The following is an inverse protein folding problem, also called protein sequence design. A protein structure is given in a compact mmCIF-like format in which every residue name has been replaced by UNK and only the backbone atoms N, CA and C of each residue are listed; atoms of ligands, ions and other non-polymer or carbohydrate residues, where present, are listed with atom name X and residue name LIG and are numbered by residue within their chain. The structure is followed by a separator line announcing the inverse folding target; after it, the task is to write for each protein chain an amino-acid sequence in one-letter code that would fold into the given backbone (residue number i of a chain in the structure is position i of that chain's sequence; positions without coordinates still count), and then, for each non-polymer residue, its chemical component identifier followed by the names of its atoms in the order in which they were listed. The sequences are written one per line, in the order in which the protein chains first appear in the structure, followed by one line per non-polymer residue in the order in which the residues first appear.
data_IF_994994423059
#
_entry.id   IF_994994423059
#
_cell.length_a   1.000
_cell.length_b   1.000
_cell.length_c   1.000
_cell.angle_alpha   90.00
_cell.angle_beta   90.00
_cell.angle_gamma   90.00
#
_symmetry.space_group_name_H-M   'P 1'
#
loop_
_entity.id
_entity.type
_entity.pdbx_description
1 polymer ?
#
# COMPACT_ATOMS: atom_id res chain seq x y z
N UNK A 1 -40.32 -76.23 -34.62
CA UNK A 1 -39.32 -75.79 -35.74
C UNK A 1 -38.36 -75.48 -34.37
N UNK A 2 -37.07 -76.47 -34.55
CA UNK A 2 -36.21 -76.57 -33.76
C UNK A 2 -34.95 -75.21 -34.21
N UNK A 3 -35.07 -74.72 -33.02
CA UNK A 3 -34.10 -72.98 -32.76
C UNK A 3 -32.81 -73.98 -32.43
N UNK A 4 -32.18 -73.61 -33.44
CA UNK A 4 -30.35 -74.25 -33.48
C UNK A 4 -29.78 -74.02 -32.55
N UNK A 5 -29.09 -75.06 -32.13
CA UNK A 5 -28.10 -75.13 -30.52
C UNK A 5 -26.90 -74.08 -31.11
N UNK A 6 -26.81 -74.24 -32.52
CA UNK A 6 -25.52 -73.37 -32.83
C UNK A 6 -26.02 -71.95 -33.20
N UNK A 7 -27.09 -71.18 -33.50
CA UNK A 7 -27.80 -69.79 -32.49
C UNK A 7 -27.76 -69.26 -31.22
N UNK A 8 -27.89 -69.71 -30.26
CA UNK A 8 -27.57 -69.55 -28.99
C UNK A 8 -25.69 -69.53 -28.77
N UNK A 9 -25.29 -71.04 -29.49
CA UNK A 9 -23.59 -70.25 -28.97
C UNK A 9 -22.78 -69.09 -29.80
N UNK A 10 -23.80 -68.60 -30.93
CA UNK A 10 -23.45 -67.30 -31.60
C UNK A 10 -23.53 -65.97 -31.15
N UNK A 11 -24.68 -66.35 -30.48
CA UNK A 11 -25.57 -64.91 -29.70
C UNK A 11 -24.55 -65.33 -28.20
N UNK A 12 -24.46 -65.83 -27.70
CA UNK A 12 -23.56 -65.99 -26.48
C UNK A 12 -22.08 -65.17 -26.80
N UNK A 13 -21.40 -65.72 -28.02
CA UNK A 13 -20.29 -65.64 -28.23
C UNK A 13 -20.36 -64.05 -28.77
N UNK A 14 -21.31 -63.77 -29.34
CA UNK A 14 -21.05 -62.00 -29.71
C UNK A 14 -21.45 -61.13 -28.60
N UNK A 15 -22.38 -61.55 -27.09
CA UNK A 15 -22.67 -60.73 -25.73
C UNK A 15 -21.19 -60.62 -25.27
N UNK A 16 -20.22 -61.85 -25.59
CA UNK A 16 -19.05 -62.06 -24.96
C UNK A 16 -18.02 -61.06 -25.20
N UNK A 17 -18.13 -61.15 -26.50
CA UNK A 17 -17.39 -59.81 -27.56
C UNK A 17 -17.97 -58.63 -27.52
N UNK A 18 -19.11 -58.36 -27.37
CA UNK A 18 -19.95 -56.93 -26.90
C UNK A 18 -19.28 -56.79 -25.58
N UNK A 19 -19.03 -57.47 -24.61
CA UNK A 19 -18.90 -57.77 -23.35
C UNK A 19 -17.13 -57.02 -23.53
N UNK A 20 -16.41 -58.07 -24.13
CA UNK A 20 -15.27 -57.46 -23.53
C UNK A 20 -14.76 -56.49 -24.81
N UNK A 21 -15.07 -55.89 -25.44
CA UNK A 21 -14.97 -54.43 -26.51
C UNK A 21 -15.79 -53.31 -25.26
N UNK A 22 -16.69 -53.74 -24.42
CA UNK A 22 -17.28 -52.76 -23.43
C UNK A 22 -16.21 -52.66 -22.36
N UNK A 23 -15.76 -53.45 -22.29
CA UNK A 23 -14.53 -53.48 -21.08
C UNK A 23 -13.40 -52.64 -21.81
N UNK A 24 -12.83 -53.35 -22.68
CA UNK A 24 -11.63 -52.62 -23.49
C UNK A 24 -12.19 -51.20 -23.57
N UNK A 25 -13.22 -50.82 -23.94
CA UNK A 25 -13.38 -49.07 -24.11
C UNK A 25 -13.87 -48.21 -23.30
N UNK A 26 -13.92 -49.15 -21.51
CA UNK A 26 -13.98 -48.44 -20.70
C UNK A 26 -13.02 -48.22 -19.80
N UNK A 27 -11.87 -49.34 -20.15
CA UNK A 27 -10.56 -49.17 -19.65
C UNK A 27 -9.99 -48.21 -20.64
N UNK A 28 -10.30 -48.05 -21.93
CA UNK A 28 -9.72 -46.97 -22.62
C UNK A 28 -10.12 -45.46 -22.65
N UNK A 29 -11.43 -45.68 -21.79
CA UNK A 29 -12.24 -44.33 -21.32
C UNK A 29 -11.51 -44.13 -19.90
N UNK A 30 -11.12 -44.91 -19.02
CA UNK A 30 -10.68 -44.77 -17.76
C UNK A 30 -9.09 -44.46 -18.20
N UNK A 31 -8.51 -44.94 -19.35
CA UNK A 31 -7.26 -44.86 -19.60
C UNK A 31 -6.74 -43.34 -19.90
N UNK A 32 -7.85 -42.73 -21.13
CA UNK A 32 -7.91 -41.95 -21.38
C UNK A 32 -8.25 -40.34 -20.34
N UNK A 33 -9.13 -40.52 -19.59
CA UNK A 33 -9.31 -40.33 -17.91
C UNK A 33 -8.29 -39.52 -17.28
N UNK A 34 -7.49 -40.72 -17.23
CA UNK A 34 -6.56 -40.57 -16.31
C UNK A 34 -5.09 -40.33 -16.87
N UNK A 35 -4.97 -40.42 -18.29
CA UNK A 35 -3.90 -39.37 -18.98
C UNK A 35 -4.35 -37.80 -19.25
N UNK A 36 -5.70 -37.86 -18.91
CA UNK A 36 -6.45 -36.10 -19.52
C UNK A 36 -6.14 -35.99 -17.31
N UNK A 37 -6.25 -36.58 -16.67
CA UNK A 37 -5.78 -36.06 -15.06
C UNK A 37 -4.04 -36.06 -14.99
N UNK A 38 -3.63 -36.85 -15.33
CA UNK A 38 -2.10 -36.56 -15.79
C UNK A 38 -1.58 -35.50 -16.66
N UNK A 39 -2.33 -35.78 -17.23
CA UNK A 39 -1.80 -34.76 -18.35
C UNK A 39 -2.09 -33.36 -17.79
N UNK A 40 -3.42 -33.04 -17.22
CA UNK A 40 -4.02 -31.31 -15.95
C UNK A 40 -3.31 -31.69 -14.94
N UNK A 41 -2.43 -32.66 -14.32
CA UNK A 41 -1.35 -32.57 -13.39
C UNK A 41 0.09 -32.40 -13.78
N UNK A 42 0.49 -32.65 -14.88
CA UNK A 42 1.72 -31.99 -15.36
C UNK A 42 1.54 -30.86 -15.83
N UNK A 43 0.38 -30.55 -16.49
CA UNK A 43 0.15 -28.82 -17.02
C UNK A 43 0.43 -28.46 -15.67
N UNK A 44 -0.31 -28.63 -14.68
CA UNK A 44 -0.38 -27.66 -13.18
C UNK A 44 0.94 -28.08 -13.01
N UNK A 45 1.85 -29.00 -12.86
CA UNK A 45 3.04 -29.16 -12.69
C UNK A 45 4.18 -28.46 -13.30
N UNK A 46 3.35 -28.19 -15.17
CA UNK A 46 4.36 -27.52 -15.69
C UNK A 46 4.30 -25.69 -15.48
N UNK A 47 2.92 -25.70 -14.92
CA UNK A 47 2.56 -24.03 -14.46
C UNK A 47 2.95 -23.99 -13.27
N UNK A 48 3.27 -24.98 -12.65
CA UNK A 48 4.39 -24.44 -11.32
C UNK A 48 6.09 -24.79 -11.32
N UNK A 49 6.17 -25.59 -12.28
CA UNK A 49 7.87 -26.02 -13.07
C UNK A 49 7.84 -24.97 -14.15
N UNK A 50 6.79 -24.00 -14.39
CA UNK A 50 6.80 -22.49 -15.45
C UNK A 50 7.33 -21.52 -13.83
N UNK A 51 8.12 -22.34 -13.15
CA UNK A 51 9.01 -21.62 -11.81
C UNK A 51 9.38 -20.11 -13.22
N UNK A 52 8.78 -18.78 -13.24
CA UNK A 52 9.97 -17.96 -13.11
C UNK A 52 11.13 -18.40 -12.18
N UNK A 53 11.94 -18.66 -12.87
CA UNK A 53 13.39 -18.39 -12.42
C UNK A 53 13.23 -17.66 -11.61
N UNK A 54 13.98 -17.49 -10.57
CA UNK A 54 14.03 -16.38 -9.72
C UNK A 54 15.39 -15.63 -10.01
N UNK A 55 15.18 -15.14 -11.76
CA UNK A 55 16.00 -13.93 -11.97
C UNK A 55 15.58 -13.21 -10.73
N UNK A 56 16.90 -12.84 -9.47
CA UNK A 56 16.81 -11.58 -9.30
C UNK A 56 16.58 -10.51 -10.13
N UNK A 57 15.39 -10.03 -9.94
CA UNK A 57 15.16 -8.84 -10.15
C UNK A 57 15.66 -7.98 -9.36
N UNK A 58 16.97 -7.67 -8.98
CA UNK A 58 18.00 -6.84 -9.13
C UNK A 58 16.87 -5.46 -9.33
N UNK A 59 16.24 -5.09 -8.89
CA UNK A 59 15.28 -4.04 -8.95
C UNK A 59 16.34 -2.52 -8.72
N UNK A 60 16.88 -2.00 -9.30
CA UNK A 60 18.38 -0.99 -9.76
C UNK A 60 17.80 0.48 -8.65
N UNK A 61 15.99 0.26 -8.61
CA UNK A 61 15.69 1.36 -7.81
C UNK A 61 15.65 0.52 -5.88
N UNK A 62 15.80 -0.55 -5.81
CA UNK A 62 16.07 -1.05 -4.66
C UNK A 62 17.31 -0.41 -3.53
N UNK A 63 16.70 0.19 -2.39
CA UNK A 63 17.77 0.45 -1.26
C UNK A 63 18.68 -0.15 -0.75
N UNK A 64 19.86 -0.77 -1.55
CA UNK A 64 21.23 -1.58 -1.38
C UNK A 64 21.10 -1.92 0.72
N UNK A 65 21.44 -0.93 1.11
CA UNK A 65 21.52 -0.91 2.89
C UNK A 65 20.72 0.21 3.41
N UNK A 66 19.79 -0.30 4.39
CA UNK A 66 18.58 0.44 4.64
C UNK A 66 19.67 1.17 6.30
N UNK A 67 20.42 0.99 6.29
CA UNK A 67 21.33 1.54 7.30
C UNK A 67 21.79 2.98 7.18
N UNK A 68 21.73 3.46 5.21
CA UNK A 68 21.90 4.62 4.95
C UNK A 68 20.47 5.37 5.11
N UNK A 69 19.53 4.33 4.97
CA UNK A 69 18.68 5.30 4.96
C UNK A 69 18.46 6.08 6.56
N UNK A 70 18.51 5.46 7.64
CA UNK A 70 18.70 5.48 8.91
C UNK A 70 19.90 6.32 9.57
N UNK A 71 20.75 6.16 8.86
CA UNK A 71 22.20 7.18 9.24
C UNK A 71 21.53 8.48 8.40
N UNK A 72 21.08 8.66 7.33
CA UNK A 72 20.54 9.69 6.87
C UNK A 72 19.76 10.51 7.31
N UNK A 73 18.42 9.44 8.20
CA UNK A 73 17.39 10.22 8.95
C UNK A 73 18.07 10.91 10.37
N UNK A 74 19.45 10.06 10.65
CA UNK A 74 19.63 10.72 11.98
C UNK A 74 20.33 11.74 12.20
N UNK A 75 21.11 11.95 10.93
CA UNK A 75 21.97 13.57 10.02
C UNK A 75 20.69 14.27 10.11
N UNK A 76 19.59 13.87 9.66
CA UNK A 76 18.37 14.82 9.20
C UNK A 76 17.95 15.74 10.79
N UNK A 77 17.42 14.11 11.50
CA UNK A 77 16.67 14.95 13.08
C UNK A 77 17.89 15.73 13.83
N UNK A 78 19.37 15.39 13.41
CA UNK A 78 20.37 16.79 14.18
C UNK A 78 20.29 17.82 13.35
N UNK A 79 20.16 18.12 12.01
CA UNK A 79 19.90 19.42 11.20
C UNK A 79 18.95 19.68 11.94
N UNK A 80 17.76 19.22 11.55
CA UNK A 80 16.34 19.61 11.74
C UNK A 80 16.16 20.38 13.37
N UNK A 81 17.15 20.56 14.34
CA UNK A 81 16.62 20.98 15.71
C UNK A 81 17.63 22.22 15.54
N UNK A 82 18.39 22.34 14.55
CA UNK A 82 19.18 23.60 14.28
C UNK A 82 18.38 23.94 13.75
N UNK A 83 17.55 24.02 12.63
CA UNK A 83 16.80 24.94 11.38
C UNK A 83 15.45 25.71 12.86
N UNK A 84 15.03 24.92 13.38
CA UNK A 84 14.16 25.30 14.24
C UNK A 84 14.57 26.63 14.92
N UNK A 85 15.69 27.09 14.98
CA UNK A 85 16.70 28.25 15.75
C UNK A 85 16.10 29.60 14.69
N UNK A 86 15.93 29.39 13.21
CA UNK A 86 15.84 30.21 12.34
C UNK A 86 14.26 30.97 12.04
N UNK A 87 13.47 30.57 12.51
CA UNK A 87 11.77 31.15 12.95
C UNK A 87 11.60 31.59 11.23
N UNK A 88 12.02 30.79 9.93
CA UNK A 88 11.93 31.35 8.44
C UNK A 88 10.57 30.08 8.06
N UNK A 89 9.58 30.49 7.72
CA UNK A 89 8.64 30.15 7.63
C UNK A 89 8.21 28.34 8.52
N UNK A 90 7.40 29.35 9.46
CA UNK A 90 6.43 28.57 10.42
C UNK A 90 4.93 28.50 10.61
N UNK A 91 3.94 27.87 9.63
CA UNK A 91 2.93 27.90 10.02
C UNK A 91 2.39 28.00 11.37
N UNK A 92 3.04 27.62 12.11
CA UNK A 92 2.70 27.62 13.63
C UNK A 92 1.46 26.66 14.10
N UNK A 93 1.26 25.97 12.88
CA UNK A 93 0.77 24.47 13.07
C UNK A 93 1.45 23.56 14.32
N UNK A 94 2.48 23.75 14.30
CA UNK A 94 2.95 22.68 15.22
C UNK A 94 3.58 21.11 14.54
N UNK A 95 2.80 21.41 13.56
CA UNK A 95 2.92 19.95 12.31
C UNK A 95 4.15 20.57 11.05
N UNK A 96 5.23 20.09 11.14
CA UNK A 96 6.81 20.32 10.50
C UNK A 96 5.98 20.02 9.23
N UNK A 97 5.70 19.27 8.74
CA UNK A 97 5.26 19.04 7.18
C UNK A 97 4.21 20.52 6.41
N UNK A 98 3.58 19.98 7.17
CA UNK A 98 1.88 21.24 6.54
C UNK A 98 3.49 22.86 7.21
N UNK A 99 4.13 23.20 8.39
CA UNK A 99 4.68 24.34 8.79
C UNK A 99 5.73 24.50 7.72
N UNK A 100 6.00 23.61 6.74
CA UNK A 100 6.94 23.95 5.90
C UNK A 100 6.71 24.51 4.24
N UNK A 101 5.45 24.69 4.16
CA UNK A 101 4.62 24.87 2.90
C UNK A 101 3.35 25.74 2.64
N UNK A 102 2.56 25.04 4.03
CA UNK A 102 1.25 25.38 3.82
C UNK A 102 0.62 26.87 3.81
N UNK A 103 1.40 27.70 4.65
CA UNK A 103 1.06 29.35 5.01
C UNK A 103 2.14 29.68 3.65
N UNK A 104 2.53 29.58 2.82
CA UNK A 104 2.66 29.93 1.76
C UNK A 104 1.59 30.42 1.08
N UNK A 105 1.06 31.50 0.89
CA UNK A 105 -0.12 31.83 0.15
C UNK A 105 -0.04 31.96 -1.40
N UNK A 106 1.15 31.76 -1.73
CA UNK A 106 1.78 31.69 -3.25
C UNK A 106 1.77 30.37 -3.43
N UNK A 107 1.64 29.52 -2.52
CA UNK A 107 2.28 28.09 -2.78
C UNK A 107 1.49 27.30 -4.24
N UNK A 108 0.81 28.00 -4.78
CA UNK A 108 0.10 27.71 -6.44
C UNK A 108 1.57 28.14 -7.59
N UNK A 109 1.87 28.79 -7.30
CA UNK A 109 3.40 29.41 -8.09
C UNK A 109 4.46 28.82 -7.36
N UNK A 110 4.54 27.79 -6.43
CA UNK A 110 5.49 27.18 -5.81
C UNK A 110 4.94 25.58 -5.62
N UNK A 111 4.24 25.06 -6.65
CA UNK A 111 3.66 24.13 -6.06
C UNK A 111 5.08 22.85 -5.69
N UNK A 112 6.21 22.58 -6.08
CA UNK A 112 6.94 22.00 -6.16
C UNK A 112 7.90 22.19 -4.90
N UNK A 113 7.59 23.04 -4.34
CA UNK A 113 8.55 23.33 -2.80
C UNK A 113 7.96 22.50 -1.86
N UNK A 114 6.62 21.80 -2.29
CA UNK A 114 6.35 20.36 -1.76
C UNK A 114 6.95 19.33 -0.87
N UNK A 115 7.52 19.00 -2.39
CA UNK A 115 8.85 17.86 -2.13
C UNK A 115 9.92 18.17 -1.00
N UNK A 116 10.51 19.35 -0.66
CA UNK A 116 11.10 19.83 0.07
C UNK A 116 10.87 19.39 1.37
N UNK A 117 9.40 19.29 1.62
CA UNK A 117 8.56 19.20 3.14
C UNK A 117 8.73 17.49 3.64
N UNK A 118 8.76 16.62 2.47
CA UNK A 118 9.24 15.24 3.05
C UNK A 118 9.64 15.06 4.52
N UNK A 119 9.42 14.65 5.66
CA UNK A 119 10.15 14.18 6.66
C UNK A 119 10.29 12.38 7.07
N UNK A 120 10.64 11.65 8.06
CA UNK A 120 10.93 10.12 8.17
C UNK A 120 11.47 9.98 6.93
N UNK A 121 11.29 8.47 6.89
CA UNK A 121 12.14 7.65 6.24
C UNK A 121 11.60 7.95 4.78
N UNK A 122 10.95 8.49 4.10
CA UNK A 122 10.05 9.06 2.82
C UNK A 122 10.52 10.54 2.56
N UNK A 123 11.49 11.08 3.36
CA UNK A 123 12.00 12.36 2.95
C UNK A 123 12.54 12.62 1.80
N UNK A 124 13.43 11.71 1.17
CA UNK A 124 13.93 11.77 -0.34
C UNK A 124 12.89 11.66 -1.02
N UNK A 125 11.90 11.33 -1.27
CA UNK A 125 10.56 11.10 -2.42
C UNK A 125 10.79 12.10 -3.31
N UNK A 126 11.60 12.78 -4.33
CA UNK A 126 11.15 13.69 -4.60
C UNK A 126 10.42 14.01 -5.74
N UNK A 127 9.54 13.12 -5.78
CA UNK A 127 8.37 12.89 -7.16
C UNK A 127 8.62 13.48 -8.35
N UNK A 128 7.85 14.28 -9.06
CA UNK A 128 8.06 14.94 -10.06
C UNK A 128 8.46 16.72 -10.28
N UNK A 129 9.52 16.54 -8.70
CA UNK A 129 9.86 18.01 -8.75
C UNK A 129 10.88 18.87 -9.71
N UNK A 130 11.50 18.03 -10.60
CA UNK A 130 12.30 17.99 -11.17
C UNK A 130 11.88 17.85 -12.94
N UNK A 131 10.43 17.55 -12.86
CA UNK A 131 10.31 17.59 -14.28
C UNK A 131 9.12 18.66 -14.42
N UNK A 132 8.38 18.53 -15.60
CA UNK A 132 7.82 20.02 -16.21
C UNK A 132 6.26 19.41 -15.42
N UNK A 133 4.95 20.70 -15.51
CA UNK A 133 4.22 20.58 -14.63
C UNK A 133 3.42 19.89 -16.18
N UNK A 134 2.53 18.79 -15.82
CA UNK A 134 1.45 18.05 -16.35
C UNK A 134 0.12 18.76 -16.15
N UNK A 135 -0.98 18.97 -16.96
CA UNK A 135 -2.48 19.21 -16.19
C UNK A 135 -3.41 18.31 -17.33
N UNK A 136 -4.48 17.38 -16.14
CA UNK A 136 -4.87 16.39 -16.18
C UNK A 136 -6.15 17.88 -16.85
N UNK A 137 -6.78 17.10 -18.17
CA UNK A 137 -7.76 18.14 -18.48
C UNK A 137 -9.26 16.80 -18.61
N UNK A 138 -9.04 15.67 -18.82
CA UNK A 138 -9.77 14.99 -19.01
C UNK A 138 -9.58 13.69 -18.08
N UNK A 139 -10.69 13.23 -17.54
CA UNK A 139 -11.14 12.09 -16.61
C UNK A 139 -11.36 11.03 -16.79
N UNK A 140 -11.40 10.56 -17.98
CA UNK A 140 -11.19 9.84 -18.40
C UNK A 140 -10.50 8.04 -18.83
N UNK A 141 -10.84 7.62 -18.94
CA UNK A 141 -9.76 6.06 -18.61
C UNK A 141 -10.42 4.79 -19.37
N UNK A 142 -11.21 5.34 -20.61
CA UNK A 142 -11.62 4.56 -21.81
C UNK A 142 -10.69 3.19 -22.20
N UNK A 143 -9.21 3.23 -22.78
CA UNK A 143 -8.01 2.57 -22.88
C UNK A 143 -7.12 2.71 -21.99
N UNK A 144 -7.03 1.07 -21.09
CA UNK A 144 -5.94 1.00 -20.30
C UNK A 144 -4.60 0.97 -20.96
N UNK A 145 -4.42 0.74 -22.44
CA UNK A 145 -3.64 0.52 -22.79
C UNK A 145 -3.05 1.58 -24.10
N UNK A 146 -3.69 2.57 -24.48
CA UNK A 146 -3.22 3.51 -25.47
C UNK A 146 -4.28 4.87 -24.94
N UNK A 147 -3.92 5.18 -23.46
CA UNK A 147 -4.38 6.79 -22.75
C UNK A 147 -4.08 7.71 -23.50
N UNK A 148 -5.06 8.80 -23.60
CA UNK A 148 -5.17 10.27 -24.73
C UNK A 148 -4.13 11.14 -23.91
N UNK A 149 -3.50 11.75 -24.36
CA UNK A 149 -2.63 13.00 -23.47
C UNK A 149 -3.65 13.51 -23.31
N UNK A 150 -3.76 14.27 -21.91
CA UNK A 150 -4.96 14.96 -21.24
C UNK A 150 -5.40 14.35 -20.10
N UNK A 151 -5.02 12.76 -20.29
CA UNK A 151 -5.76 11.86 -18.97
C UNK A 151 -4.49 11.95 -17.76
N UNK A 152 -5.01 11.46 -16.65
CA UNK A 152 -4.48 10.78 -15.54
C UNK A 152 -3.43 9.50 -15.96
N UNK A 153 -3.90 8.86 -16.28
CA UNK A 153 -3.25 7.20 -17.02
C UNK A 153 -1.98 7.77 -17.83
N UNK A 154 -2.22 8.68 -18.72
CA UNK A 154 -1.43 9.13 -19.85
C UNK A 154 -0.20 9.56 -19.45
N UNK A 155 -0.16 10.54 -18.08
CA UNK A 155 0.69 11.58 -17.28
C UNK A 155 1.21 10.74 -16.42
N UNK A 156 0.98 9.60 -15.74
CA UNK A 156 1.59 8.63 -14.81
C UNK A 156 2.75 7.38 -15.35
N UNK A 157 2.50 7.81 -17.13
CA UNK A 157 3.05 6.41 -17.26
C UNK A 157 4.27 6.97 -18.21
N UNK A 158 4.55 8.60 -18.35
CA UNK A 158 5.72 8.83 -19.05
C UNK A 158 7.49 8.67 -18.41
N UNK A 159 8.14 8.55 -18.96
CA UNK A 159 9.74 7.97 -18.61
C UNK A 159 9.58 9.46 -18.16
N UNK A 160 9.99 10.34 -18.33
CA UNK A 160 9.80 12.16 -17.68
C UNK A 160 9.63 12.42 -16.77
N UNK A 161 10.39 12.95 -15.37
CA UNK A 161 9.90 13.55 -14.01
C UNK A 161 8.67 14.52 -14.65
N UNK A 162 7.35 13.95 -14.01
CA UNK A 162 6.18 14.79 -13.86
C UNK A 162 5.36 15.33 -12.94
N UNK A 163 5.37 16.88 -12.48
CA UNK A 163 4.30 16.89 -11.66
C UNK A 163 3.08 17.51 -12.25
N UNK A 164 2.19 16.69 -11.64
CA UNK A 164 0.53 16.41 -12.19
C UNK A 164 -0.22 17.11 -10.92
N UNK A 165 -0.86 17.98 -11.94
CA UNK A 165 -2.00 18.84 -11.58
C UNK A 165 -3.52 18.74 -12.73
N UNK A 166 -4.70 18.95 -11.48
CA UNK A 166 -5.78 19.03 -12.06
C UNK A 166 -6.48 20.52 -12.49
N UNK A 167 -6.75 20.27 -13.79
CA UNK A 167 -7.69 21.52 -14.38
C UNK A 167 -8.78 22.46 -13.55
N UNK A 168 -9.39 21.65 -12.58
CA UNK A 168 -10.71 21.60 -12.34
C UNK A 168 -11.05 20.02 -11.05
N UNK A 169 -12.63 19.85 -10.60
CA UNK A 169 -12.49 18.75 -9.84
C UNK A 169 -12.97 17.96 -11.10
N UNK A 170 -12.71 16.68 -10.64
CA UNK A 170 -12.27 15.58 -11.20
C UNK A 170 -13.39 14.12 -10.53
N UNK A 171 -13.90 13.43 -10.75
CA UNK A 171 -14.07 11.73 -10.47
C UNK A 171 -13.30 11.70 -11.79
N UNK A 172 -12.57 10.44 -10.86
CA UNK A 172 -11.84 9.90 -11.96
C UNK A 172 -12.15 8.35 -11.70
N UNK A 173 -12.52 7.76 -13.03
CA UNK A 173 -12.87 6.40 -12.50
C UNK A 173 -12.42 5.14 -13.61
N UNK A 174 -11.15 4.70 -13.15
CA UNK A 174 -10.37 3.95 -13.80
C UNK A 174 -10.39 2.38 -14.12
N UNK A 175 -10.80 2.37 -15.60
CA UNK A 175 -10.89 0.94 -15.81
C UNK A 175 -10.25 -0.15 -15.50
N UNK A 176 -8.96 0.01 -15.17
CA UNK A 176 -7.77 -0.91 -14.97
C UNK A 176 -7.01 -0.27 -13.84
N UNK A 177 -6.15 -1.09 -12.95
CA UNK A 177 -4.77 -0.26 -12.03
C UNK A 177 -4.34 0.74 -12.91
N UNK A 178 -4.27 1.83 -11.86
CA UNK A 178 -3.25 2.72 -12.49
C UNK A 178 -1.53 2.59 -11.94
N UNK A 179 -1.42 1.85 -13.18
CA UNK A 179 0.04 1.40 -12.87
C UNK A 179 1.46 3.30 -13.59
N UNK A 180 1.88 3.76 -12.70
CA UNK A 180 2.54 4.67 -12.99
C UNK A 180 4.09 3.99 -12.90
N UNK A 181 5.19 5.11 -13.67
CA UNK A 181 6.41 5.06 -13.77
C UNK A 181 7.04 6.25 -12.00
N UNK A 182 8.67 6.08 -11.89
CA UNK A 182 9.26 6.70 -11.41
C UNK A 182 9.15 8.46 -11.63
N UNK A 183 9.73 9.18 -10.63
CA UNK A 183 9.66 10.74 -10.39
C UNK A 183 8.21 10.84 -11.02
N UNK A 184 6.76 10.50 -10.02
CA UNK A 184 5.36 11.33 -10.48
C UNK A 184 5.51 11.73 -8.68
N UNK A 185 4.45 13.16 -9.16
CA UNK A 185 4.05 13.78 -8.13
C UNK A 185 2.31 13.53 -8.43
N UNK A 186 1.38 13.47 -7.79
CA UNK A 186 -0.21 13.59 -7.93
C UNK A 186 -0.37 14.44 -7.36
N UNK A 187 -0.52 15.80 -7.41
CA UNK A 187 -0.52 16.92 -6.73
C UNK A 187 -2.17 17.55 -6.79
N UNK A 188 -3.29 17.42 -5.83
CA UNK A 188 -4.37 17.82 -6.15
C UNK A 188 -4.97 18.84 -5.32
N UNK A 189 -4.04 19.83 -4.75
CA UNK A 189 -3.72 20.74 -4.37
C UNK A 189 -5.34 21.87 -5.79
N UNK A 190 -5.99 22.54 -5.25
CA UNK A 190 -6.42 23.24 -5.66
C UNK A 190 -7.49 22.71 -6.67
N UNK A 191 -8.12 21.79 -7.06
CA UNK A 191 -9.09 20.64 -7.37
C UNK A 191 -9.43 20.08 -6.29
N UNK A 192 -10.97 19.52 -5.97
CA UNK A 192 -11.61 18.51 -5.69
C UNK A 192 -11.15 17.14 -6.70
N UNK A 193 -10.39 16.44 -6.42
CA UNK A 193 -9.88 14.80 -6.88
C UNK A 193 -10.41 13.52 -6.19
N UNK A 194 -11.34 12.76 -7.33
CA UNK A 194 -11.52 11.71 -6.61
C UNK A 194 -11.15 10.66 -7.84
N UNK A 195 -10.33 9.53 -7.34
CA UNK A 195 -10.27 8.41 -7.82
C UNK A 195 -11.31 7.39 -7.23
N UNK A 196 -11.78 6.41 -7.75
CA UNK A 196 -13.23 5.77 -7.24
C UNK A 196 -13.72 5.45 -7.91
N UNK A 197 -14.86 4.31 -7.92
CA UNK A 197 -15.83 3.34 -7.84
C UNK A 197 -15.21 2.35 -9.26
N UNK A 198 -13.67 1.74 -9.42
CA UNK A 198 -13.01 1.53 -10.57
C UNK A 198 -11.90 0.87 -9.69
N UNK A 199 -10.67 0.49 -10.56
CA UNK A 199 -9.71 0.72 -9.77
C UNK A 199 -9.19 1.88 -9.42
N UNK A 200 -7.84 1.53 -8.89
CA UNK A 200 -7.25 2.65 -8.24
C UNK A 200 -5.41 2.57 -8.72
N UNK A 201 -4.75 2.68 -7.87
CA UNK A 201 -3.12 3.40 -7.64
C UNK A 201 -2.50 1.83 -7.47
N UNK A 202 -1.25 1.57 -8.39
CA UNK A 202 -0.35 0.49 -8.13
C UNK A 202 1.43 1.08 -8.21
N UNK A 203 1.81 1.31 -7.41
CA UNK A 203 3.35 1.81 -7.30
C UNK A 203 3.66 0.56 -7.73
N UNK A 204 4.40 0.27 -9.02
CA UNK A 204 5.03 -1.04 -8.68
C UNK A 204 6.27 -0.82 -9.26
N UNK A 205 7.61 -1.85 -8.85
CA UNK A 205 9.19 -1.68 -9.27
C UNK A 205 9.35 -0.21 -9.62
N UNK A 206 8.85 0.81 -8.68
CA UNK A 206 9.46 2.09 -9.29
C UNK A 206 10.10 3.08 -7.79
N UNK A 207 10.35 3.76 -8.52
CA UNK A 207 10.76 5.18 -6.84
C UNK A 207 10.53 6.76 -7.42
N UNK A 208 10.70 7.01 -6.06
CA UNK A 208 10.33 8.54 -6.20
C UNK A 208 8.98 8.89 -6.40
N UNK A 209 7.35 8.80 -5.91
CA UNK A 209 6.45 8.95 -6.02
C UNK A 209 6.15 9.94 -4.80
N UNK A 210 5.02 10.84 -4.83
CA UNK A 210 4.26 11.38 -4.33
C UNK A 210 2.91 11.67 -4.41
N UNK A 211 2.01 10.85 -3.65
CA UNK A 211 0.43 11.32 -3.85
C UNK A 211 0.19 12.02 -3.14
N UNK A 212 -0.30 13.28 -3.37
CA UNK A 212 -1.16 14.37 -2.14
C UNK A 212 -2.30 15.03 -2.47
N UNK A 213 -2.81 15.09 -1.70
CA UNK A 213 -4.32 15.87 -1.42
C UNK A 213 -5.36 15.30 -2.93
N UNK A 214 -5.65 14.19 -2.40
CA UNK A 214 -6.37 13.62 -3.34
C UNK A 214 -7.61 12.25 -2.58
N UNK A 215 -8.78 12.50 -3.26
CA UNK A 215 -9.73 11.40 -2.50
C UNK A 215 -9.54 10.17 -3.20
N UNK A 216 -9.43 8.97 -2.54
CA UNK A 216 -9.48 7.22 -2.89
C UNK A 216 -10.53 6.71 -2.52
N UNK A 217 -11.34 6.39 -3.11
CA UNK A 217 -12.30 5.50 -1.99
C UNK A 217 -13.00 4.59 -3.40
N UNK A 218 -13.97 3.94 -2.91
CA UNK A 218 -14.16 2.79 -3.26
C UNK A 218 -13.95 2.06 -4.38
N UNK A 219 -13.06 1.93 -3.99
CA UNK A 219 -11.76 0.88 -5.28
C UNK A 219 -12.41 -0.11 -5.23
N UNK A 220 -12.35 -1.16 -6.40
CA UNK A 220 -12.74 -2.52 -6.84
C UNK A 220 -12.01 -3.15 -7.46
N UNK A 221 -11.70 -4.34 -7.42
CA UNK A 221 -11.19 -5.37 -7.80
C UNK A 221 -11.57 -5.40 -9.31
N UNK A 222 -10.40 -5.22 -10.41
CA UNK A 222 -10.17 -5.17 -11.83
C UNK A 222 -9.32 -6.10 -12.17
N UNK A 223 -9.56 -6.55 -13.81
CA UNK A 223 -8.27 -7.48 -14.30
C UNK A 223 -8.38 -7.81 -15.63
N UNK A 224 -7.93 -8.86 -15.88
CA UNK A 224 -7.64 -9.49 -16.56
C UNK A 224 -7.63 -8.65 -18.02
N UNK A 225 -6.51 -7.76 -18.18
CA UNK A 225 -6.74 -7.07 -19.21
C UNK A 225 -5.16 -6.67 -19.30
N UNK A 226 -4.97 -6.03 -21.01
CA UNK A 226 -3.56 -5.02 -21.28
C UNK A 226 -3.44 -4.34 -20.13
N UNK A 227 -2.44 -3.75 -19.55
CA UNK A 227 -2.64 -2.52 -19.37
C UNK A 227 -0.91 -1.60 -19.23
N UNK A 228 -1.26 -0.55 -20.31
CA UNK A 228 -0.33 -0.03 -20.11
C UNK A 228 0.84 0.55 -19.05
N UNK A 229 2.30 0.31 -18.60
CA UNK A 229 3.50 0.79 -17.40
C UNK A 229 4.08 2.14 -17.41
N UNK A 230 4.47 2.19 -18.87
CA UNK A 230 5.44 2.83 -19.77
C UNK A 230 4.74 3.28 -21.07
N UNK A 231 6.04 4.69 -21.63
CA UNK A 231 5.37 4.79 -23.17
C UNK A 231 5.74 3.73 -23.70
N UNK A 232 6.90 2.89 -23.68
CA UNK A 232 7.15 1.65 -24.44
C UNK A 232 6.79 -0.05 -24.02
N UNK A 233 5.81 0.55 -22.85
CA UNK A 233 5.78 -1.25 -22.28
C UNK A 233 4.20 -1.01 -22.15
N UNK A 234 3.46 -2.29 -21.97
CA UNK A 234 2.38 -2.49 -21.62
C UNK A 234 2.34 -4.49 -21.42
N UNK A 235 1.34 -4.85 -20.49
CA UNK A 235 1.84 -6.46 -20.21
C UNK A 235 0.03 -6.62 -19.55
N UNK A 236 -0.09 -8.04 -19.60
CA UNK A 236 -1.18 -8.86 -18.87
C UNK A 236 -1.35 -8.54 -17.78
N UNK A 237 -2.31 -8.45 -17.05
CA UNK A 237 -2.91 -8.20 -15.70
C UNK A 237 -3.83 -9.14 -15.13
N UNK A 238 -3.49 -9.68 -14.40
CA UNK A 238 -4.68 -10.72 -13.78
C UNK A 238 -5.34 -10.00 -12.60
N UNK A 239 -6.04 -10.26 -11.96
CA UNK A 239 -7.44 -9.48 -11.16
C UNK A 239 -6.33 -8.92 -9.76
N UNK A 240 -6.63 -7.53 -10.14
CA UNK A 240 -6.18 -7.09 -8.33
C UNK A 240 -7.46 -6.94 -7.21
N UNK A 241 -7.07 -7.26 -6.33
CA UNK A 241 -7.37 -6.99 -4.83
C UNK A 241 -8.86 -6.15 -5.06
N UNK A 242 -8.21 -4.64 -5.35
CA UNK A 242 -8.94 -3.54 -5.20
C UNK A 242 -8.61 -2.31 -4.27
N UNK A 243 -7.62 -2.48 -3.89
CA UNK A 243 -6.38 -1.58 -2.63
C UNK A 243 -7.10 0.29 -3.44
N UNK A 244 -6.49 0.79 -2.12
CA UNK A 244 -6.83 2.51 -2.33
C UNK A 244 -5.59 2.47 -3.16
N UNK A 245 -3.85 2.04 -2.84
CA UNK A 245 -3.04 2.15 -3.39
C UNK A 245 -2.07 1.16 -2.63
N UNK A 246 -1.63 0.64 -3.64
CA UNK A 246 -0.60 -0.88 -3.59
C UNK A 246 0.77 -0.87 -4.33
N UNK A 247 1.62 -0.51 -2.92
CA UNK A 247 2.82 -0.58 -3.05
C UNK A 247 4.17 -1.85 -3.20
N UNK A 248 4.05 -1.84 -4.37
CA UNK A 248 5.30 -3.07 -4.89
C UNK A 248 6.61 -3.07 -5.09
N UNK A 249 7.61 -3.48 -4.46
CA UNK A 249 8.62 -3.58 -4.82
C UNK A 249 9.50 -1.94 -4.50
N UNK A 250 9.43 -1.31 -4.47
CA UNK A 250 9.23 0.41 -4.19
C UNK A 250 10.06 0.96 -3.67
N UNK A 251 9.95 2.19 -3.42
CA UNK A 251 11.32 3.27 -2.43
C UNK A 251 11.45 4.36 -3.17
N UNK A 252 11.33 5.27 -1.67
CA UNK A 252 11.16 6.61 -1.70
C UNK A 252 9.89 7.11 -2.04
N UNK A 253 8.79 6.97 -1.70
CA UNK A 253 7.31 7.11 -1.31
C UNK A 253 6.96 7.80 -0.12
N UNK A 254 5.90 8.92 -0.96
CA UNK A 254 5.07 9.63 0.25
C UNK A 254 3.87 9.89 -0.16
N UNK A 255 2.83 9.54 0.61
CA UNK A 255 1.54 9.51 0.67
C UNK A 255 1.37 10.65 1.82
N UNK A 256 0.89 11.92 1.18
CA UNK A 256 0.40 13.02 2.00
C UNK A 256 -0.88 13.36 2.30
N UNK A 257 -1.63 13.82 3.39
CA UNK A 257 -2.72 14.17 2.95
C UNK A 257 -3.60 13.71 1.81
N UNK A 258 -3.96 12.64 2.03
CA UNK A 258 -5.24 11.94 1.24
C UNK A 258 -6.18 11.50 1.86
N UNK A 259 -7.25 11.67 1.42
CA UNK A 259 -8.76 11.21 2.15
C UNK A 259 -9.05 9.58 1.18
N UNK A 260 -9.01 8.38 2.25
CA UNK A 260 -9.02 7.04 1.78
C UNK A 260 -9.71 6.50 2.85
N UNK A 261 -10.89 5.94 2.11
CA UNK A 261 -12.05 5.00 2.70
C UNK A 261 -12.65 4.05 2.18
N UNK A 262 -13.37 3.17 2.31
CA UNK A 262 -14.27 2.33 1.43
C UNK A 262 -13.94 1.87 0.27
N UNK A 263 -12.87 0.95 -0.15
CA UNK A 263 -12.03 0.04 -0.93
C UNK A 263 -12.60 -1.34 -0.57
N UNK A 264 -12.10 -2.07 -1.39
CA UNK A 264 -12.85 -3.77 -1.66
C UNK A 264 -11.46 -4.41 -1.07
N UNK A 265 -10.44 -4.26 -1.10
CA UNK A 265 -9.60 -4.84 0.06
C UNK A 265 -8.72 -3.98 0.85
N UNK A 266 -7.76 -3.71 0.98
CA UNK A 266 -7.04 -2.68 1.60
C UNK A 266 -6.84 -1.29 1.36
N UNK A 267 -6.73 0.19 2.47
CA UNK A 267 -6.49 1.32 1.58
C UNK A 267 -4.83 2.01 1.48
N UNK A 268 -3.85 1.43 1.71
CA UNK A 268 -2.51 1.33 1.70
C UNK A 268 -1.73 -0.01 1.78
N UNK A 269 -1.80 -0.63 0.95
CA UNK A 269 -0.47 -2.08 0.83
C UNK A 269 0.83 -2.05 0.24
N UNK A 270 1.83 -2.08 1.33
CA UNK A 270 2.98 -1.76 0.99
C UNK A 270 3.73 -3.13 1.55
N UNK A 271 4.25 -3.65 0.13
CA UNK A 271 4.68 -5.57 0.31
C UNK A 271 5.80 -5.31 -0.57
N UNK A 272 6.58 -6.60 -0.62
CA UNK A 272 7.67 -6.61 -1.41
C UNK A 272 8.90 -6.29 -1.84
N UNK A 273 9.19 -6.01 -0.12
CA UNK A 273 10.76 -5.22 -0.22
C UNK A 273 10.81 -3.85 -0.21
N UNK A 274 9.31 -3.36 -0.70
CA UNK A 274 8.97 -1.83 -0.13
C UNK A 274 9.31 -1.04 1.40
N UNK A 275 10.43 0.04 0.36
CA UNK A 275 10.95 0.67 2.06
C UNK A 275 11.40 2.17 1.38
N UNK A 276 11.74 3.22 2.62
CA UNK A 276 11.86 4.52 2.74
C UNK A 276 10.54 4.69 2.48
N UNK A 277 9.61 4.81 2.77
CA UNK A 277 7.94 5.09 3.09
C UNK A 277 7.62 6.01 4.01
N UNK A 278 7.19 7.49 3.60
CA UNK A 278 6.14 8.05 4.70
C UNK A 278 4.73 7.96 4.26
N UNK A 279 4.11 7.95 5.15
CA UNK A 279 2.32 8.11 5.13
C UNK A 279 2.09 9.02 5.90
N UNK A 280 1.86 10.07 5.38
CA UNK A 280 1.57 11.54 6.92
C UNK A 280 0.69 12.29 6.01
N UNK A 281 -0.39 13.05 7.32
CA UNK A 281 -1.53 13.74 6.99
C UNK A 281 -2.27 13.39 6.61
N UNK A 282 -3.00 12.15 6.15
CA UNK A 282 -4.02 11.71 5.70
C UNK A 282 -5.19 11.31 6.22
N UNK A 283 -6.39 10.95 6.04
CA UNK A 283 -7.73 10.55 6.78
C UNK A 283 -8.14 9.56 6.44
N UNK A 284 -8.00 8.38 7.17
CA UNK A 284 -8.78 7.22 6.68
C UNK A 284 -9.82 7.17 7.60
N UNK A 285 -11.04 6.86 6.68
CA UNK A 285 -12.33 6.09 7.37
C UNK A 285 -12.83 5.28 7.10
N UNK A 286 -14.01 4.53 7.78
CA UNK A 286 -15.19 3.61 6.98
C UNK A 286 -14.58 2.53 6.49
N UNK A 287 -13.88 1.50 6.91
CA UNK A 287 -13.18 0.64 6.18
C UNK A 287 -12.08 -0.75 7.41
N UNK A 288 -12.05 -1.37 6.74
CA UNK A 288 -11.95 -2.94 7.67
C UNK A 288 -10.30 -3.05 7.50
N UNK A 289 -9.51 -3.07 6.39
CA UNK A 289 -8.22 -3.40 6.61
C UNK A 289 -7.28 -2.38 6.23
N UNK A 290 -7.21 -1.01 7.05
CA UNK A 290 -6.68 -0.32 6.28
C UNK A 290 -5.09 -0.22 6.36
N UNK A 291 -3.79 -0.96 6.74
CA UNK A 291 -2.82 -0.65 5.70
C UNK A 291 -1.81 -1.75 6.20
N UNK A 292 -1.50 -2.47 5.08
CA UNK A 292 -0.86 -3.66 5.40
C UNK A 292 1.29 -3.53 5.08
N UNK A 293 2.20 -3.21 5.63
CA UNK A 293 3.33 -3.44 5.67
C UNK A 293 3.97 -4.56 5.96
N UNK A 294 4.30 -5.28 4.46
CA UNK A 294 4.44 -6.46 4.68
C UNK A 294 3.56 -7.58 4.09
N UNK A 295 3.24 -8.27 3.26
CA UNK A 295 2.62 -9.28 2.88
C UNK A 295 2.42 -11.09 3.81
N UNK A 296 3.68 -11.51 3.78
CA UNK A 296 3.90 -13.17 4.05
C UNK A 296 4.77 -12.98 5.03
N UNK A 297 4.21 -13.63 5.98
CA UNK A 297 5.19 -13.98 6.90
C UNK A 297 6.44 -14.94 7.09
N UNK A 298 6.39 -15.52 5.79
CA UNK A 298 7.99 -16.31 4.99
C UNK A 298 8.59 -15.08 4.28
N UNK A 299 7.92 -13.92 3.81
CA UNK A 299 8.88 -12.89 2.42
C UNK A 299 9.87 -12.26 3.82
N UNK A 300 10.77 -12.93 3.79
CA UNK A 300 12.46 -12.29 4.80
C UNK A 300 12.94 -10.92 4.28
N UNK A 301 12.65 -11.13 2.52
CA UNK A 301 13.30 -9.43 2.26
C UNK A 301 12.02 -8.09 2.75
N UNK A 302 11.44 -8.48 3.39
CA UNK A 302 10.91 -7.24 3.88
C UNK A 302 11.33 -6.85 5.35
N UNK A 303 12.54 -7.54 5.77
CA UNK A 303 13.19 -6.99 6.95
C UNK A 303 14.31 -5.53 6.93
N UNK A 304 14.15 -5.28 5.48
CA UNK A 304 14.62 -4.10 4.96
C UNK A 304 13.71 -2.77 4.70
N UNK A 305 12.24 -3.17 4.82
CA UNK A 305 11.14 -2.16 4.75
C UNK A 305 11.31 -1.40 6.32
N UNK A 306 11.78 0.09 6.08
CA UNK A 306 11.20 1.76 6.71
C UNK A 306 10.24 2.32 6.48
N UNK A 307 9.50 2.18 7.27
CA UNK A 307 8.08 3.17 7.03
C UNK A 307 7.52 3.92 8.22
N UNK A 308 7.64 5.40 7.93
CA UNK A 308 7.05 6.22 8.67
C UNK A 308 5.41 6.58 8.62
N UNK A 309 5.01 6.53 9.95
CA UNK A 309 3.17 6.71 9.73
C UNK A 309 3.30 7.83 10.66
N UNK A 310 2.83 9.16 10.70
CA UNK A 310 2.89 10.39 11.11
C UNK A 310 1.73 11.29 10.66
N UNK A 311 1.34 11.65 11.57
CA UNK A 311 0.20 13.20 11.80
C UNK A 311 -1.31 12.64 11.17
N UNK A 312 -1.25 11.31 10.81
CA UNK A 312 -2.43 10.79 10.18
C UNK A 312 -3.56 10.98 11.28
N UNK A 313 -5.10 10.89 10.88
CA UNK A 313 -6.03 11.33 11.73
C UNK A 313 -6.76 9.43 10.99
N UNK A 314 -6.96 8.49 12.23
CA UNK A 314 -7.78 7.36 11.61
C UNK A 314 -8.81 7.46 12.50
N UNK A 315 -9.75 7.84 11.27
CA UNK A 315 -11.06 8.07 11.74
C UNK A 315 -12.59 7.08 11.64
N UNK A 316 -13.93 7.75 11.84
CA UNK A 316 -14.61 6.48 12.12
C UNK A 316 -14.85 5.31 11.24
N UNK A 317 -15.35 4.71 11.52
CA UNK A 317 -15.65 3.26 10.85
C UNK A 317 -14.34 2.60 10.71
N UNK A 318 -13.42 2.32 11.04
CA UNK A 318 -12.19 1.59 11.15
C UNK A 318 -12.28 0.87 12.25
N UNK A 319 -11.95 -0.59 11.59
CA UNK A 319 -11.72 -1.95 12.17
C UNK A 319 -10.79 -2.32 12.80
N UNK A 320 -9.52 -2.59 11.81
CA UNK A 320 -8.08 -2.79 12.30
C UNK A 320 -7.20 -2.27 11.25
N UNK A 321 -5.57 -3.09 11.46
CA UNK A 321 -4.53 -2.87 11.20
C UNK A 321 -3.96 -1.23 10.08
N UNK A 322 -3.80 -0.26 11.55
CA UNK A 322 -3.37 1.25 11.77
C UNK A 322 -1.81 0.78 12.11
N UNK A 323 -0.82 0.47 11.89
CA UNK A 323 -0.54 -0.27 10.48
C UNK A 323 -0.66 -1.88 11.23
N UNK A 324 -1.01 -2.72 9.90
CA UNK A 324 -0.50 -3.92 10.74
C UNK A 324 1.17 -4.03 9.99
N UNK A 325 1.66 -4.59 10.20
CA UNK A 325 3.23 -4.64 10.38
C UNK A 325 3.97 -6.31 10.15
N UNK A 326 4.94 -6.79 9.51
CA UNK A 326 6.00 -8.13 9.01
C UNK A 326 7.26 -7.19 8.94
N UNK A 327 8.13 -8.07 9.48
CA UNK A 327 9.68 -7.91 9.62
C UNK A 327 9.92 -6.80 9.88
N UNK A 328 9.81 -5.84 9.14
CA UNK A 328 10.59 -4.67 9.12
C UNK A 328 10.75 -3.27 10.85
N UNK A 329 10.94 -2.15 9.83
CA UNK A 329 11.26 -1.08 11.01
C UNK A 329 10.05 -0.31 11.02
N UNK A 330 9.06 0.10 11.77
CA UNK A 330 7.91 0.88 11.95
C UNK A 330 8.38 2.25 13.28
N UNK A 331 7.86 3.53 12.14
CA UNK A 331 7.97 4.69 13.14
C UNK A 331 6.52 5.08 12.94
N UNK A 332 5.49 4.48 14.33
CA UNK A 332 4.55 5.33 14.24
C UNK A 332 4.21 6.30 15.33
N UNK A 333 3.90 7.46 14.77
CA UNK A 333 4.59 8.71 15.37
C UNK A 333 3.25 9.90 15.33
N UNK A 334 2.68 10.38 16.19
CA UNK A 334 2.12 11.59 16.62
C UNK A 334 0.81 11.40 15.49
N UNK A 335 -0.11 10.29 15.24
CA UNK A 335 -1.18 10.02 14.77
C UNK A 335 -2.30 10.23 15.46
N UNK A 336 -2.99 10.80 15.15
CA UNK A 336 -4.54 10.17 16.52
C UNK A 336 -5.75 9.32 15.79
N UNK A 337 -5.45 8.70 16.89
CA UNK A 337 -6.96 7.41 16.50
C UNK A 337 -8.16 7.75 17.48
N UNK A 338 -8.60 7.75 16.90
CA UNK A 338 -10.14 7.93 17.49
C UNK A 338 -11.43 7.00 17.24
N UNK A 339 -11.31 6.24 16.46
CA UNK A 339 -11.77 4.71 16.44
C UNK A 339 -10.88 3.85 15.65
N UNK A 340 -11.15 2.35 16.02
CA UNK A 340 -11.02 1.55 15.84
C UNK A 340 -11.93 0.24 16.73
N UNK A 341 -12.12 -0.49 16.07
CA UNK A 341 -13.10 -1.83 16.30
C UNK A 341 -12.82 -3.24 16.93
N UNK A 342 -11.48 -3.54 16.43
CA UNK A 342 -10.69 -4.49 16.77
C UNK A 342 -9.15 -4.42 17.63
N UNK A 343 -8.23 -3.52 16.79
CA UNK A 343 -7.42 -2.94 17.27
C UNK A 343 -6.05 -2.18 16.66
N UNK A 344 -5.82 -1.10 16.60
CA UNK A 344 -5.19 -0.15 16.26
C UNK A 344 -3.84 -0.47 15.70
N UNK A 345 -2.70 -0.74 16.21
CA UNK A 345 -1.45 -1.43 15.70
C UNK A 345 -1.71 -2.94 15.56
N UNK A 346 -1.04 -3.56 14.81
CA UNK A 346 -0.75 -5.05 14.67
C UNK A 346 0.55 -5.72 14.20
N UNK A 347 0.37 -7.35 13.53
CA UNK A 347 1.64 -7.30 13.06
C UNK A 347 1.74 -9.21 13.21
N UNK A 348 2.87 -9.57 12.57
CA UNK A 348 3.30 -10.82 12.22
C UNK A 348 4.49 -10.61 12.02
N UNK A 349 5.62 -11.97 12.16
CA UNK A 349 6.44 -11.81 12.27
C UNK A 349 7.69 -11.36 12.38
N UNK A 350 7.88 -10.92 13.88
CA UNK A 350 8.51 -10.37 14.36
C UNK A 350 8.74 -8.93 13.59
N UNK A 351 8.08 -7.59 13.23
CA UNK A 351 8.50 -6.41 13.43
C UNK A 351 9.08 -5.73 14.29
N UNK A 352 9.86 -4.76 14.06
CA UNK A 352 9.72 -3.59 14.99
C UNK A 352 9.34 -2.47 15.26
N UNK A 353 8.35 -2.80 16.02
CA UNK A 353 7.23 -1.36 16.15
C UNK A 353 7.74 -0.45 16.81
N UNK A 354 7.86 1.09 17.14
CA UNK A 354 8.27 2.50 17.55
C UNK A 354 6.55 3.16 17.90
N UNK A 355 6.10 3.08 18.54
CA UNK A 355 4.74 4.38 18.86
C UNK A 355 5.66 5.33 19.70
N UNK A 356 5.23 6.60 19.30
CA UNK A 356 5.47 7.51 20.16
C UNK A 356 4.25 9.05 20.00
N UNK A 357 4.61 9.71 20.95
CA UNK A 357 3.43 10.43 21.00
C UNK A 357 2.24 10.55 20.22
N UNK A 358 1.53 9.64 20.34
CA UNK A 358 0.51 8.94 19.14
C UNK A 358 -0.93 9.34 20.16
N UNK A 359 -1.42 9.64 20.21
CA UNK A 359 -3.28 9.69 21.23
C UNK A 359 -4.33 8.85 20.56
N UNK A 360 -4.37 7.75 21.19
CA UNK A 360 -5.36 6.59 21.20
C UNK A 360 -6.64 6.81 22.12
N UNK A 361 -7.74 6.91 21.06
CA UNK A 361 -9.25 6.72 22.12
C UNK A 361 -9.81 5.52 21.59
N UNK A 362 -9.99 4.86 22.88
CA UNK A 362 -10.10 3.60 22.97
C UNK A 362 -11.93 3.20 22.73
N UNK A 363 -12.83 2.54 22.04
CA UNK A 363 -13.60 2.58 21.67
C UNK A 363 -14.39 1.93 22.82
N UNK A 364 -16.03 2.30 22.75
CA UNK A 364 -16.39 1.94 24.14
C UNK A 364 -16.55 0.51 24.50
N UNK A 365 -16.44 -0.71 23.70
CA UNK A 365 -15.87 -1.90 23.55
C UNK A 365 -15.13 -2.27 24.28
N UNK A 366 -15.45 -3.18 26.05
CA UNK A 366 -13.90 -3.66 26.93
C UNK A 366 -13.60 -4.41 25.95
N UNK A 367 -13.85 -5.31 25.08
CA UNK A 367 -12.71 -6.25 24.48
C UNK A 367 -11.83 -5.83 23.47
N UNK A 368 -11.84 -4.35 23.35
CA UNK A 368 -10.97 -3.26 22.43
C UNK A 368 -10.14 -2.25 22.75
N UNK A 369 -10.04 -2.65 24.09
CA UNK A 369 -9.18 -1.41 24.89
C UNK A 369 -7.58 -2.05 24.38
N UNK A 370 -7.10 -2.61 24.17
CA UNK A 370 -5.78 -2.95 24.22
C UNK A 370 -5.57 -2.32 22.27
N UNK A 371 -4.48 -1.32 22.29
CA UNK A 371 -4.10 -0.87 21.11
C UNK A 371 -3.54 -1.96 19.89
N UNK A 372 -2.95 -2.78 20.83
CA UNK A 372 -1.82 -3.72 19.79
C UNK A 372 -2.35 -5.13 20.16
N UNK A 373 -2.22 -5.93 18.60
CA UNK A 373 -2.50 -7.31 17.95
C UNK A 373 -1.81 -7.79 17.78
N UNK A 374 -0.72 -8.83 18.38
CA UNK A 374 -0.22 -10.04 17.86
C UNK A 374 -0.93 -11.15 17.18
N UNK A 375 -0.69 -10.88 15.73
CA UNK A 375 -1.18 -12.14 14.70
C UNK A 375 -0.39 -13.20 14.67
N UNK A 376 -0.80 -14.47 15.62
CA UNK A 376 -0.58 -16.08 15.22
C UNK A 376 0.97 -16.11 16.34
N UNK A 377 0.92 -15.70 17.63
CA UNK A 377 2.21 -16.87 17.99
C UNK A 377 2.07 -16.92 19.13
N UNK A 378 2.50 -18.28 19.60
CA UNK A 378 2.60 -18.33 21.25
C UNK A 378 3.27 -17.83 21.55
N UNK A 379 4.05 -18.05 22.99
CA UNK A 379 4.91 -16.84 23.76
C UNK A 379 6.74 -16.43 22.99
N UNK A 380 6.43 -16.60 21.74
CA UNK A 380 7.88 -16.03 21.04
C UNK A 380 7.42 -14.93 20.29
N UNK A 381 6.57 -13.90 20.31
CA UNK A 381 6.51 -12.47 20.19
C UNK A 381 7.05 -11.79 21.49
N UNK A 382 6.77 -12.31 22.89
CA UNK A 382 7.43 -11.32 24.15
C UNK A 382 9.08 -10.88 23.42
N UNK A 383 10.02 -11.40 22.41
CA UNK A 383 11.11 -10.84 21.66
C UNK A 383 11.07 -10.31 20.42
N UNK A 384 9.64 -9.83 20.30
CA UNK A 384 9.43 -8.64 19.85
C UNK A 384 9.66 -7.26 20.13
N UNK A 385 9.84 -6.56 19.18
CA UNK A 385 10.70 -4.85 19.57
C UNK A 385 9.31 -4.24 19.29
N UNK A 386 8.06 -3.80 20.56
CA UNK A 386 7.16 -2.73 20.27
C UNK A 386 7.54 -2.19 21.53
N UNK A 387 7.52 -1.03 21.36
CA UNK A 387 7.39 0.28 22.37
C UNK A 387 6.47 1.36 22.11
N UNK A 388 5.77 1.89 23.34
CA UNK A 388 4.90 2.73 23.32
C UNK A 388 5.87 3.83 24.12
N UNK A 389 5.98 4.95 23.87
CA UNK A 389 6.58 6.32 24.37
C UNK A 389 5.94 7.86 24.35
N UNK A 390 5.64 8.08 25.68
CA UNK A 390 4.46 9.80 25.46
C UNK A 390 3.56 9.49 24.31
N UNK A 391 2.99 8.01 24.32
CA UNK A 391 1.68 8.17 23.57
C UNK A 391 0.49 8.56 25.14
N UNK A 392 -0.96 9.44 24.34
CA UNK A 392 -1.58 9.14 25.57
C UNK A 392 -3.07 8.41 25.03
N UNK A 393 -3.35 7.68 25.96
CA UNK A 393 -4.33 6.73 26.32
C UNK A 393 -5.67 7.52 27.07
N UNK A 394 -6.85 7.23 26.42
CA UNK A 394 -7.97 7.53 26.47
C UNK A 394 -9.16 6.34 26.56
N UNK A 395 -10.05 6.42 27.84
CA UNK A 395 -11.09 5.91 27.63
C UNK A 395 -10.68 4.34 27.75
N UNK A 396 -9.70 4.16 28.61
CA UNK A 396 -8.92 2.77 29.13
C UNK A 396 -8.14 2.15 27.73
N UNK A 397 -8.05 2.41 26.96
CA UNK A 397 -6.91 2.45 25.84
C UNK A 397 -5.71 2.05 26.70
N UNK A 398 -5.12 1.00 26.27
CA UNK A 398 -3.28 0.77 26.57
C UNK A 398 -2.79 0.12 25.09
N UNK A 399 -1.53 0.20 25.67
CA UNK A 399 -0.29 -0.59 24.83
C UNK A 399 -0.06 -1.23 25.86
N UNK A 400 0.60 -2.83 25.24
CA UNK A 400 1.28 -3.72 26.03
C UNK A 400 2.49 -3.99 25.07
N UNK A 401 3.69 -3.51 25.81
CA UNK A 401 5.08 -3.59 25.18
C UNK A 401 5.68 -5.08 25.08
N UNK A 402 6.66 -4.89 24.52
CA UNK A 402 7.34 -6.12 23.93
C UNK A 402 8.78 -6.12 23.59
N UNK A 403 10.26 -7.00 23.92
CA UNK A 403 11.64 -6.70 23.41
C UNK A 403 12.67 -6.09 24.76
N UNK A 404 13.75 -5.99 23.90
CA UNK A 404 14.40 -5.84 24.94
C UNK A 404 14.29 -3.84 25.62
N UNK A 405 13.43 -3.09 25.26
CA UNK A 405 13.23 -1.46 25.72
C UNK A 405 14.31 -1.10 25.44
N UNK A 406 15.39 -1.41 24.78
CA UNK A 406 17.09 -0.27 24.77
C UNK A 406 16.47 0.57 23.87
N UNK A 407 16.71 1.77 23.86
CA UNK A 407 16.67 3.17 22.65
C UNK A 407 17.42 2.48 21.66
N UNK A 408 18.39 2.30 21.24
CA UNK A 408 19.34 1.96 20.59
C UNK A 408 18.72 0.34 19.85
N UNK A 409 17.80 -0.30 20.18
CA UNK A 409 17.13 -1.69 19.33
C UNK A 409 16.11 -0.68 18.53
N UNK A 410 15.65 0.21 18.34
CA UNK A 410 14.35 1.09 17.93
C UNK A 410 15.01 2.57 17.04
N UNK A 411 16.39 2.58 16.94
CA UNK A 411 17.21 3.17 16.21
C UNK A 411 16.81 3.33 14.29
N UNK A 412 16.45 2.02 13.93
CA UNK A 412 16.18 1.72 12.83
C UNK A 412 14.46 1.82 12.90
N UNK A 413 14.04 2.36 13.63
CA UNK A 413 12.46 2.28 13.71
C UNK A 413 12.23 3.59 13.91
N UNK A 414 13.16 4.90 14.20
CA UNK A 414 12.67 5.84 15.02
C UNK A 414 13.55 6.58 13.26
N UNK A 415 12.47 8.03 12.93
CA UNK A 415 12.18 8.64 11.75
C UNK A 415 12.36 10.64 12.37
N UNK A 416 11.82 10.58 13.39
CA UNK A 416 11.65 12.27 13.74
C UNK A 416 11.44 12.09 15.31
N UNK A 417 12.12 13.40 15.88
CA UNK A 417 11.37 13.83 17.07
C UNK A 417 9.76 13.48 17.22
N UNK A 418 9.10 12.77 18.11
CA UNK A 418 7.90 13.28 18.60
C UNK A 418 7.78 14.41 19.26
N UNK A 419 6.71 15.22 18.57
CA UNK A 419 5.89 15.63 19.93
C UNK A 419 4.81 15.10 20.81
N UNK A 420 4.39 16.61 21.76
CA UNK A 420 3.36 16.20 23.22
C UNK A 420 2.57 15.62 22.18
N UNK A 421 1.57 14.46 23.10
CA UNK A 421 0.96 13.80 22.53
C UNK A 421 -0.60 14.49 22.95
N UNK A 422 0.03 15.67 24.19
CA UNK A 422 -1.46 16.99 24.08
C UNK A 422 -1.94 17.83 23.16
N UNK A 423 -0.82 17.84 21.67
CA UNK A 423 -0.98 18.17 21.29
C UNK A 423 -1.25 17.45 19.69
N UNK A 424 -1.80 16.37 19.40
CA UNK A 424 -1.90 15.67 18.54
C UNK A 424 -3.58 15.91 17.83
N UNK A 425 -4.46 16.73 18.84
CA UNK A 425 -5.82 16.98 17.92
C UNK A 425 -5.85 17.78 17.14
N UNK A 426 -4.39 18.88 17.67
CA UNK A 426 -4.41 20.19 16.71
C UNK A 426 -4.01 20.18 15.59
N UNK A 427 -2.78 19.39 15.54
CA UNK A 427 -2.08 19.16 14.39
C UNK A 427 -2.20 18.36 13.67
N UNK A 428 -3.50 17.51 13.67
CA UNK A 428 -3.93 16.37 12.53
C UNK A 428 -5.25 16.66 12.18
N UNK A 429 -5.82 17.84 13.10
CA UNK A 429 -6.91 18.45 12.63
C UNK A 429 -7.59 19.09 11.05
N UNK A 430 -6.22 18.92 10.11
CA UNK A 430 -6.41 19.17 8.78
C UNK A 430 -5.98 17.81 8.25
N UNK A 431 -6.19 16.74 8.77
CA UNK A 431 -5.72 15.68 8.06
C UNK A 431 -6.66 14.97 6.74
N UNK A 432 -5.93 14.42 6.00
CA UNK A 432 -6.71 14.44 4.39
C UNK A 432 -6.39 15.66 3.54
N UNK A 433 -7.53 14.97 2.43
CA UNK A 433 -7.26 15.98 1.21
C UNK A 433 -7.92 17.41 1.52
N UNK A 434 -7.07 18.21 0.75
CA UNK A 434 -6.97 19.90 1.45
C UNK A 434 -7.91 21.14 0.29
N UNK A 435 -8.77 21.55 1.17
CA UNK A 435 -8.90 22.31 -0.11
C UNK A 435 -8.58 24.18 -0.37
N UNK A 436 -7.38 23.68 -0.70
CA UNK A 436 -6.50 25.02 -1.61
C UNK A 436 -7.42 25.89 -2.02
N UNK A 437 -7.15 27.25 -2.18
CA UNK A 437 -7.83 28.04 -2.99
C UNK A 437 -6.55 28.95 -3.09
N UNK A 438 -6.72 29.78 -4.61
CA UNK A 438 -5.23 30.24 -5.13
C UNK A 438 -5.47 31.84 -4.42
N UNK A 439 -4.36 31.90 -4.35
CA UNK A 439 -3.81 33.45 -3.23
C UNK A 439 -4.38 33.14 -1.59
N UNK A 440 -4.56 31.97 -1.08
CA UNK A 440 -4.73 32.12 0.46
C UNK A 440 -4.13 31.31 0.60
N UNK A 441 -3.61 31.27 2.21
CA UNK A 441 -3.02 29.96 2.75
C UNK A 441 -3.58 28.47 1.97
N UNK A 442 -2.87 27.88 2.10
CA UNK A 442 -4.07 26.11 1.89
C UNK A 442 -3.84 26.31 3.32
#
# INVERSE_FOLDING_TARGET
MGFSKRFFSSFALLILILFFVCVTVMASADKTELHSRLGEENKLQSLKNSSMEEEEWINEHSVENPEEIASMVDMSIRNSTERRRLGYFSCGTGNPIDDCWRCDRRWYLRRKHLANCAIGFGRNAIGGRDGRYYVVSNPGDDDPVNPKPGTLRHAVIQDRPLWILFKRDMVIRLKQELIMNSFKTIDGRGANVHITNGACITIQYVTNVIIHGIHIHDCKPTGNAMVRSSPSHYGWRTIADGDGISIFSSSHIWIDHNSLSNCADGLIDAIMGSTAITISNNYFTHHNEVMLLGHSDSYVRDKRMQATIAYNHFGEGLIQRMPRCRHGYFHVVNNDYTHWEMYAIGGSANPTINSQGNRYLAPFNPFAKEVTKRVETGNKWRQWNWRSEGDLFLNGAYFTPSGSGSAASYARASSLGAKSSSLIGTITSNAGALSCRRGFMC
#
